data_IF_353515169987
#
_entry.id   IF_353515169987
#
_cell.length_a   1.000
_cell.length_b   1.000
_cell.length_c   1.000
_cell.angle_alpha   90.00
_cell.angle_beta   90.00
_cell.angle_gamma   90.00
#
_symmetry.space_group_name_H-M   'P 1'
#
loop_
_entity.id
_entity.type
_entity.pdbx_description
1 polymer ?
#
# COMPACT_ATOMS: atom_id res chain seq x y z
N UNK A 1 -18.56 -9.65 -6.28
CA UNK A 1 -18.08 -9.55 -7.11
C UNK A 1 -16.78 -8.79 -6.53
N UNK A 2 -15.85 -9.89 -6.53
CA UNK A 2 -14.52 -9.73 -6.06
C UNK A 2 -13.56 -8.99 -6.69
N UNK A 3 -12.53 -8.43 -6.47
CA UNK A 3 -11.34 -7.98 -6.55
C UNK A 3 -11.18 -6.62 -7.45
N UNK A 4 -11.62 -5.16 -5.99
CA UNK A 4 -11.45 -4.25 -6.90
C UNK A 4 -9.69 -3.81 -6.84
N UNK A 5 -8.89 -4.53 -6.50
CA UNK A 5 -7.49 -4.46 -7.05
C UNK A 5 -6.56 -6.10 -7.18
N UNK A 6 -6.39 -6.07 -8.69
CA UNK A 6 -5.75 -7.10 -9.08
C UNK A 6 -4.20 -6.36 -8.77
N UNK A 7 -3.58 -6.71 -8.08
CA UNK A 7 -2.31 -6.30 -7.31
C UNK A 7 -1.72 -6.86 -8.20
N UNK A 8 -1.34 -6.65 -9.84
CA UNK A 8 -0.07 -7.57 -10.29
C UNK A 8 1.47 -7.53 -9.95
N UNK A 9 1.61 -8.60 -8.74
CA UNK A 9 2.67 -8.55 -7.92
C UNK A 9 4.00 -9.00 -9.15
N UNK A 10 4.13 -8.71 -9.86
CA UNK A 10 5.07 -8.72 -11.31
C UNK A 10 5.45 -7.75 -11.86
N UNK A 11 4.36 -6.79 -12.19
CA UNK A 11 4.15 -5.31 -12.46
C UNK A 11 4.17 -4.03 -11.37
N UNK A 12 5.44 -3.67 -10.80
CA UNK A 12 5.02 -2.54 -9.97
C UNK A 12 4.68 -1.33 -10.73
N UNK A 13 3.51 -1.57 -11.72
CA UNK A 13 2.69 -0.60 -12.63
C UNK A 13 1.14 -0.87 -12.28
N UNK A 14 0.88 0.07 -11.50
CA UNK A 14 -0.61 0.14 -10.72
C UNK A 14 -1.12 0.44 -12.01
N UNK A 15 -1.89 -1.05 -13.09
CA UNK A 15 -2.97 -0.37 -14.26
C UNK A 15 -4.02 1.09 -13.99
N UNK A 16 -3.56 2.08 -14.75
CA UNK A 16 -4.06 3.33 -14.63
C UNK A 16 -5.59 3.21 -14.40
N UNK A 17 -5.90 3.39 -13.39
CA UNK A 17 -7.37 3.23 -12.81
C UNK A 17 -8.15 4.55 -13.95
N UNK A 18 -9.09 3.96 -14.64
CA UNK A 18 -9.99 5.04 -15.77
C UNK A 18 -10.98 6.17 -14.40
N UNK A 19 -9.98 7.01 -14.40
CA UNK A 19 -10.47 8.23 -13.09
C UNK A 19 -11.42 9.14 -13.88
N UNK A 20 -11.44 9.06 -15.05
CA UNK A 20 -12.48 10.06 -15.81
C UNK A 20 -14.24 9.74 -15.41
N UNK A 21 -14.58 8.49 -15.12
CA UNK A 21 -15.70 8.81 -14.42
C UNK A 21 -16.13 9.01 -13.33
N UNK A 22 -14.90 9.29 -12.44
CA UNK A 22 -14.66 9.50 -11.02
C UNK A 22 -15.52 10.94 -10.69
N UNK A 23 -16.32 11.28 -9.88
CA UNK A 23 -16.69 12.72 -8.97
C UNK A 23 -15.33 12.84 -7.92
N UNK A 24 -15.30 14.28 -8.05
CA UNK A 24 -14.60 15.03 -7.45
C UNK A 24 -14.45 14.55 -6.00
N UNK A 25 -15.29 14.17 -5.55
CA UNK A 25 -15.81 13.33 -3.80
C UNK A 25 -15.19 11.85 -3.87
N UNK A 26 -15.27 11.07 -5.15
CA UNK A 26 -14.90 9.79 -5.56
C UNK A 26 -13.26 9.72 -5.15
N UNK A 27 -12.95 10.70 -6.01
CA UNK A 27 -11.32 11.11 -6.05
C UNK A 27 -10.20 11.12 -4.59
N UNK A 28 -11.38 12.22 -3.53
CA UNK A 28 -10.59 12.52 -2.79
C UNK A 28 -11.20 11.33 -2.01
N UNK A 29 -11.69 10.68 -2.08
CA UNK A 29 -11.82 9.06 -1.18
C UNK A 29 -11.38 8.31 -1.28
N UNK A 30 -10.93 8.05 -2.88
CA UNK A 30 -9.76 7.31 -3.33
C UNK A 30 -8.57 7.38 -3.24
N UNK A 31 -7.75 8.58 -2.56
CA UNK A 31 -7.13 9.43 -2.16
C UNK A 31 -7.21 9.07 -0.46
N UNK A 32 -7.99 8.86 0.12
CA UNK A 32 -8.27 8.44 1.29
C UNK A 32 -7.48 7.25 1.24
N UNK A 33 -7.86 6.17 0.97
CA UNK A 33 -7.90 5.25 1.01
C UNK A 33 -6.94 4.61 0.31
N UNK A 34 -5.97 5.38 -0.20
CA UNK A 34 -4.37 4.91 -0.49
C UNK A 34 -3.35 5.40 0.23
N UNK A 35 -3.44 6.98 0.79
CA UNK A 35 -2.84 6.94 2.02
C UNK A 35 -3.00 6.12 3.33
N UNK A 36 -4.31 5.33 3.17
CA UNK A 36 -4.53 4.33 4.27
C UNK A 36 -3.72 3.16 4.29
N UNK A 37 -3.48 2.86 2.96
CA UNK A 37 -2.77 1.72 2.46
C UNK A 37 -1.19 1.98 2.72
N UNK A 38 -0.60 2.93 2.45
CA UNK A 38 0.58 3.52 2.33
C UNK A 38 1.20 3.66 3.85
N UNK A 39 0.43 4.33 4.59
CA UNK A 39 0.40 4.25 6.27
C UNK A 39 0.73 2.56 7.04
N UNK A 40 -0.17 1.60 6.79
CA UNK A 40 -0.35 0.29 6.70
C UNK A 40 1.03 -0.60 6.13
N UNK A 41 1.53 -0.35 4.94
CA UNK A 41 2.73 -0.52 4.76
C UNK A 41 3.84 0.35 5.08
N UNK A 42 3.74 1.35 5.24
CA UNK A 42 5.10 2.04 6.22
C UNK A 42 4.73 1.00 8.06
N UNK A 43 4.11 1.09 8.28
CA UNK A 43 4.19 0.22 9.64
C UNK A 43 4.74 -1.24 9.67
N UNK A 44 4.11 -2.04 8.45
CA UNK A 44 4.55 -3.03 8.56
C UNK A 44 6.34 -3.30 8.09
N UNK A 45 6.39 -2.36 6.89
CA UNK A 45 8.08 -2.09 7.34
C UNK A 45 8.92 -1.35 8.13
N UNK A 46 7.92 -1.11 9.08
CA UNK A 46 8.70 -0.58 10.78
C UNK A 46 9.12 -1.87 11.34
N UNK A 47 7.66 -2.53 11.27
CA UNK A 47 8.14 -3.29 11.99
C UNK A 47 9.09 -4.77 11.67
N UNK A 48 9.19 -5.00 10.67
CA UNK A 48 9.79 -5.83 9.80
C UNK A 48 11.47 -5.61 10.40
N UNK A 49 11.88 -3.79 10.13
CA UNK A 49 13.00 -2.86 10.56
C UNK A 49 13.65 -3.49 12.01
N UNK A 50 12.56 -3.17 12.53
CA UNK A 50 12.68 -3.44 14.20
C UNK A 50 13.37 -4.54 14.72
N UNK A 51 12.37 -5.86 14.12
CA UNK A 51 12.78 -7.16 13.95
C UNK A 51 14.54 -7.49 13.53
N UNK A 52 14.39 -6.95 12.44
CA UNK A 52 15.86 -7.49 11.62
C UNK A 52 16.92 -6.43 12.29
N UNK A 53 16.53 -5.32 13.25
CA UNK A 53 17.72 -4.46 14.18
C UNK A 53 18.14 -5.80 15.32
N UNK A 54 16.29 -6.38 16.15
CA UNK A 54 16.86 -7.26 16.92
C UNK A 54 17.16 -8.14 17.01
N UNK A 55 17.42 -8.51 15.86
CA UNK A 55 18.01 -9.87 15.11
C UNK A 55 19.44 -9.62 15.35
N UNK A 56 19.95 -8.63 14.49
CA UNK A 56 20.98 -8.42 14.23
C UNK A 56 22.07 -7.95 15.77
N UNK A 57 21.08 -7.74 16.71
CA UNK A 57 21.36 -7.13 17.83
C UNK A 57 21.68 -8.50 19.21
N UNK A 58 20.74 -9.79 18.78
CA UNK A 58 21.12 -10.89 19.33
C UNK A 58 22.25 -11.70 19.12
N UNK A 59 22.58 -11.55 17.87
CA UNK A 59 23.65 -12.35 17.08
C UNK A 59 24.85 -12.09 17.12
N UNK A 60 25.30 -10.88 18.09
CA UNK A 60 26.51 -10.16 18.04
C UNK A 60 26.74 -9.78 19.51
#
# INVERSE_FOLDING_TARGET
MDDFLEIDEKKKTINSLNLDDFSVEDLNKYISELNKEISRAKEEINKKNKLKKEAQNFFK
#
